data_IF_509927009076
#
_entry.id   IF_509927009076
#
_cell.length_a   1.000
_cell.length_b   1.000
_cell.length_c   1.000
_cell.angle_alpha   90.00
_cell.angle_beta   90.00
_cell.angle_gamma   90.00
#
_symmetry.space_group_name_H-M   'P 1'
#
loop_
_entity.id
_entity.type
_entity.pdbx_description
1 polymer ?
#
# COMPACT_ATOMS: atom_id res chain seq x y z
N UNK A 1 -23.94 37.48 46.70
CA UNK A 1 -23.55 36.66 45.64
C UNK A 1 -24.39 37.35 44.24
N UNK A 2 -25.25 38.46 44.17
CA UNK A 2 -25.29 39.04 42.96
C UNK A 2 -24.77 40.14 43.03
N UNK A 3 -23.89 40.69 43.89
CA UNK A 3 -22.79 42.29 43.37
C UNK A 3 -21.50 40.91 42.50
N UNK A 4 -21.50 39.85 42.63
CA UNK A 4 -20.23 39.06 42.00
C UNK A 4 -21.07 39.16 40.57
N UNK A 5 -21.77 38.45 40.51
CA UNK A 5 -22.34 38.37 39.17
C UNK A 5 -22.31 39.62 37.90
N UNK A 6 -22.79 40.96 38.99
CA UNK A 6 -22.61 41.89 38.05
C UNK A 6 -21.18 42.42 37.61
N UNK A 7 -20.42 42.03 38.38
CA UNK A 7 -19.39 42.45 38.30
C UNK A 7 -18.32 41.49 37.10
N UNK A 8 -18.59 39.93 36.99
CA UNK A 8 -18.43 39.05 36.24
C UNK A 8 -18.84 39.38 34.57
N UNK A 9 -20.43 39.82 34.57
CA UNK A 9 -20.66 39.89 33.60
C UNK A 9 -20.54 41.60 32.82
N UNK A 10 -19.49 42.27 33.88
CA UNK A 10 -19.08 43.45 32.73
C UNK A 10 -18.06 43.39 32.09
N UNK A 11 -17.09 42.27 32.90
CA UNK A 11 -16.23 41.63 31.93
C UNK A 11 -15.74 41.20 31.19
N UNK A 12 -16.95 40.28 30.76
CA UNK A 12 -17.30 39.40 29.73
C UNK A 12 -18.10 40.45 28.27
N UNK A 13 -18.37 41.13 29.11
CA UNK A 13 -19.14 42.33 28.10
C UNK A 13 -17.97 43.19 27.62
N UNK A 14 -16.93 43.33 28.66
CA UNK A 14 -15.54 44.20 27.99
C UNK A 14 -14.85 43.53 26.83
N UNK A 15 -14.67 42.01 27.11
CA UNK A 15 -13.66 40.97 26.45
C UNK A 15 -14.40 41.22 25.04
N UNK A 16 -16.11 41.01 25.21
CA UNK A 16 -16.63 40.64 23.49
C UNK A 16 -16.48 41.84 22.92
N UNK A 17 -16.57 43.16 23.42
CA UNK A 17 -16.00 44.46 22.94
C UNK A 17 -14.56 44.56 22.01
N UNK A 18 -14.10 44.28 22.93
CA UNK A 18 -12.13 44.17 22.83
C UNK A 18 -11.91 43.21 21.76
N UNK A 19 -12.53 42.25 21.78
CA UNK A 19 -12.65 40.75 20.62
C UNK A 19 -13.80 41.62 19.21
N UNK A 20 -14.39 42.10 19.57
CA UNK A 20 -15.08 42.97 17.99
C UNK A 20 -14.45 44.24 17.35
N UNK A 21 -13.33 44.55 18.33
CA UNK A 21 -12.04 45.79 17.86
C UNK A 21 -11.14 45.16 17.49
N UNK A 22 -10.88 43.98 17.53
CA UNK A 22 -9.69 43.26 17.13
C UNK A 22 -9.93 42.72 15.63
N UNK A 23 -11.18 42.80 15.09
CA UNK A 23 -11.24 42.19 14.07
C UNK A 23 -11.18 43.56 13.16
N UNK A 24 -10.12 43.76 12.60
CA UNK A 24 -9.72 44.47 11.37
C UNK A 24 -10.48 43.64 9.97
N UNK A 25 -11.77 44.21 9.19
CA UNK A 25 -11.87 43.78 7.85
C UNK A 25 -10.78 44.04 7.51
N UNK A 26 -10.80 41.99 6.62
CA UNK A 26 -9.65 41.97 5.93
C UNK A 26 -9.49 42.44 4.79
N UNK A 27 -8.14 43.03 4.36
CA UNK A 27 -8.01 44.08 2.89
C UNK A 27 -8.36 42.74 2.22
N UNK A 28 -9.09 42.87 1.22
CA UNK A 28 -8.91 41.80 0.07
C UNK A 28 -7.81 42.14 -0.72
N UNK A 29 -6.84 40.83 -0.05
CA UNK A 29 -5.76 40.76 -1.40
C UNK A 29 -6.46 40.33 -2.62
N UNK A 30 -6.33 41.41 -3.67
CA UNK A 30 -6.42 41.14 -4.82
C UNK A 30 -4.99 39.84 -5.02
N UNK A 31 -5.32 38.59 -5.57
CA UNK A 31 -4.64 37.55 -6.01
C UNK A 31 -3.90 38.11 -7.36
N UNK A 32 -2.97 38.10 -7.76
CA UNK A 32 -2.35 38.59 -9.12
C UNK A 32 -2.83 37.67 -10.41
N UNK A 33 -2.48 38.52 -11.00
CA UNK A 33 -3.56 37.39 -12.46
C UNK A 33 -2.39 36.00 -13.11
N UNK A 34 -1.27 36.15 -12.20
CA UNK A 34 -0.21 35.17 -12.18
C UNK A 34 -0.61 33.94 -11.25
N UNK A 35 -1.47 34.56 -10.21
CA UNK A 35 -1.57 33.08 -9.38
C UNK A 35 -2.99 32.56 -9.32
N UNK A 36 -3.50 33.17 -10.44
CA UNK A 36 -5.05 32.64 -10.71
C UNK A 36 -4.81 31.57 -12.28
N UNK A 37 -3.84 32.02 -13.17
CA UNK A 37 -3.42 31.19 -14.23
C UNK A 37 -2.65 29.91 -13.59
N UNK A 38 -1.53 30.29 -12.76
CA UNK A 38 -1.29 28.94 -11.63
C UNK A 38 -2.49 27.88 -10.70
N UNK A 39 -3.24 28.67 -10.38
CA UNK A 39 -4.39 27.63 -9.46
C UNK A 39 -5.51 26.82 -10.76
N UNK A 40 -5.25 27.98 -11.78
CA UNK A 40 -6.37 27.14 -12.99
C UNK A 40 -6.04 26.01 -14.07
N UNK A 41 -4.42 25.86 -13.66
CA UNK A 41 -3.24 24.60 -14.46
C UNK A 41 -3.82 23.52 -13.62
N UNK A 42 -3.45 24.04 -11.87
CA UNK A 42 -3.65 22.71 -10.87
C UNK A 42 -4.93 21.71 -11.00
N UNK A 43 -6.12 22.44 -11.36
CA UNK A 43 -7.57 21.81 -11.16
C UNK A 43 -8.47 21.62 -11.66
N UNK A 44 -7.47 20.91 -13.53
CA UNK A 44 -8.05 19.88 -13.99
C UNK A 44 -7.58 18.56 -14.34
N UNK A 45 -8.63 18.21 -13.40
CA UNK A 45 -8.72 16.66 -13.35
C UNK A 45 -8.24 15.78 -14.28
N UNK A 46 -7.32 14.88 -14.21
CA UNK A 46 -6.64 14.28 -15.22
C UNK A 46 -7.54 12.90 -15.49
N UNK A 47 -8.28 13.10 -16.44
CA UNK A 47 -8.76 11.55 -16.86
C UNK A 47 -8.32 10.40 -17.04
N UNK A 48 -8.57 9.37 -16.38
CA UNK A 48 -7.73 7.85 -16.92
C UNK A 48 -8.81 7.17 -17.31
N UNK A 49 -8.35 5.92 -18.34
CA UNK A 49 -8.69 5.29 -18.60
C UNK A 49 -7.95 4.22 -18.68
N UNK A 50 -8.39 2.25 -18.68
CA UNK A 50 -7.39 1.59 -19.02
C UNK A 50 -8.18 0.43 -20.23
N UNK A 51 -6.74 0.01 -20.78
CA UNK A 51 -6.70 -0.32 -21.58
C UNK A 51 -7.97 -2.01 -21.23
N UNK A 52 -8.98 -2.05 -22.37
CA UNK A 52 -10.11 -3.36 -22.43
C UNK A 52 -9.71 -4.45 -22.91
N UNK A 53 -8.55 -4.43 -24.13
CA UNK A 53 -8.39 -5.18 -24.73
C UNK A 53 -7.22 -6.78 -24.09
N UNK A 54 -7.60 -7.85 -23.94
CA UNK A 54 -6.57 -8.81 -23.47
C UNK A 54 -5.61 -8.74 -24.00
N UNK A 55 -5.35 -8.57 -25.31
CA UNK A 55 -4.11 -8.81 -26.42
C UNK A 55 -3.41 -7.76 -26.06
N UNK A 56 -3.47 -6.04 -24.97
CA UNK A 56 -3.25 -4.69 -25.22
C UNK A 56 -3.73 -4.01 -26.01
N UNK A 57 -3.60 -2.85 -26.69
CA UNK A 57 -3.56 -1.94 -27.22
C UNK A 57 -2.44 -1.12 -27.69
N UNK A 58 -2.51 -0.90 -29.07
CA UNK A 58 -1.45 -0.40 -29.96
C UNK A 58 -1.52 1.31 -29.94
N UNK A 59 -0.64 1.89 -28.90
CA UNK A 59 -0.22 3.36 -29.40
C UNK A 59 0.59 3.62 -30.54
N UNK A 60 -0.22 4.71 -31.31
CA UNK A 60 0.02 4.90 -32.57
C UNK A 60 0.91 6.46 -32.83
N UNK A 61 1.55 7.11 -33.68
CA UNK A 61 1.94 8.19 -33.78
C UNK A 61 1.03 9.09 -34.20
N UNK A 62 -0.42 8.80 -35.23
CA UNK A 62 -1.21 9.26 -35.90
C UNK A 62 -2.81 9.00 -35.40
N UNK A 63 -3.69 9.41 -35.51
CA UNK A 63 -4.94 9.06 -35.44
C UNK A 63 -5.49 7.88 -36.35
N UNK A 64 -4.78 6.69 -36.75
CA UNK A 64 -4.99 6.24 -37.88
C UNK A 64 -4.85 5.09 -38.13
N UNK A 65 -5.20 3.68 -38.54
CA UNK A 65 -4.67 2.40 -38.81
C UNK A 65 -3.26 2.26 -39.40
N UNK A 66 -3.12 3.38 -40.63
CA UNK A 66 -2.35 3.08 -41.47
C UNK A 66 -0.60 3.70 -40.55
N UNK A 67 -0.68 4.38 -39.31
CA UNK A 67 0.26 5.19 -38.36
C UNK A 67 1.12 4.03 -38.25
N UNK A 68 2.53 4.40 -38.36
CA UNK A 68 3.33 3.78 -37.39
C UNK A 68 3.17 3.47 -35.73
N UNK A 69 3.12 1.90 -35.12
CA UNK A 69 2.35 1.69 -33.94
C UNK A 69 4.14 2.32 -33.51
N UNK A 70 3.49 2.94 -32.34
CA UNK A 70 4.98 3.31 -31.26
C UNK A 70 5.15 2.13 -30.41
N UNK A 71 3.93 1.70 -29.53
CA UNK A 71 4.11 0.53 -28.88
C UNK A 71 3.49 0.00 -28.37
N UNK A 72 2.92 -1.45 -27.61
CA UNK A 72 1.90 -2.49 -27.55
C UNK A 72 1.32 -1.83 -25.81
N UNK A 73 0.55 -1.17 -25.31
CA UNK A 73 0.09 -1.04 -24.47
C UNK A 73 -0.43 -2.26 -23.59
N UNK A 74 -0.27 -2.53 -22.52
CA UNK A 74 -0.45 -4.46 -21.98
C UNK A 74 -1.95 -3.68 -21.65
N UNK A 75 -2.99 -5.06 -21.36
CA UNK A 75 -4.08 -4.67 -20.80
C UNK A 75 -4.04 -4.12 -19.20
N UNK A 76 -5.08 -3.18 -19.67
CA UNK A 76 -5.67 -2.81 -18.16
C UNK A 76 -4.24 -1.81 -17.99
N UNK A 77 -3.60 -1.32 -18.61
CA UNK A 77 -2.68 -0.06 -18.37
C UNK A 77 -3.43 1.03 -18.39
N UNK A 78 -3.42 1.77 -17.14
CA UNK A 78 -4.20 3.11 -16.74
C UNK A 78 -3.09 4.08 -18.42
N UNK A 79 -4.18 4.88 -18.55
CA UNK A 79 -3.88 5.86 -19.78
C UNK A 79 -4.26 7.25 -19.33
N UNK A 80 -3.33 8.49 -19.33
CA UNK A 80 -4.33 9.68 -18.93
C UNK A 80 -4.51 10.03 -20.25
N UNK A 81 -5.96 10.67 -20.60
CA UNK A 81 -6.41 11.49 -21.70
C UNK A 81 -5.71 12.83 -21.91
N UNK A 82 -5.22 12.83 -22.76
CA UNK A 82 -4.50 13.88 -23.03
C UNK A 82 -5.68 14.96 -24.01
N UNK A 83 -6.33 14.56 -25.07
CA UNK A 83 -6.97 14.81 -26.08
C UNK A 83 -8.05 13.90 -26.73
N UNK A 84 -9.24 14.56 -27.02
CA UNK A 84 -9.98 13.77 -27.57
C UNK A 84 -9.89 14.30 -29.19
N UNK A 85 -10.14 13.37 -30.20
CA UNK A 85 -11.03 13.64 -31.98
C UNK A 85 -12.13 14.19 -31.52
N UNK A 86 -12.86 15.45 -31.87
CA UNK A 86 -14.20 15.24 -32.44
C UNK A 86 -14.80 14.17 -33.30
N UNK A 87 -14.17 13.69 -34.28
CA UNK A 87 -14.59 12.87 -34.95
C UNK A 87 -15.47 11.28 -34.86
N UNK A 88 -16.17 10.71 -34.75
CA UNK A 88 -16.39 9.47 -34.54
C UNK A 88 -15.66 8.43 -35.80
N UNK A 89 -15.23 7.42 -35.44
CA UNK A 89 -14.49 6.33 -36.51
C UNK A 89 -14.76 5.06 -36.31
N UNK A 90 -14.93 4.65 -37.26
CA UNK A 90 -15.31 3.05 -37.21
C UNK A 90 -14.32 1.21 -37.74
N UNK A 91 -13.78 0.87 -36.89
CA UNK A 91 -12.71 0.01 -36.74
C UNK A 91 -13.35 -1.14 -36.55
N UNK A 92 -13.67 -2.44 -37.25
CA UNK A 92 -13.35 -3.29 -36.83
C UNK A 92 -14.80 -3.57 -36.19
N UNK A 93 -16.09 -2.50 -37.05
CA UNK A 93 -17.27 -2.48 -37.22
C UNK A 93 -17.48 -2.09 -35.54
N UNK A 94 -16.74 -1.35 -35.12
CA UNK A 94 -16.72 -1.04 -33.61
C UNK A 94 -16.86 1.10 -33.81
N UNK A 95 -17.48 1.47 -33.08
CA UNK A 95 -17.52 2.84 -33.39
C UNK A 95 -16.82 3.59 -32.05
N UNK A 96 -16.05 4.52 -32.11
CA UNK A 96 -15.01 5.28 -31.15
C UNK A 96 -14.40 6.30 -31.63
N UNK A 97 -13.35 6.86 -31.26
CA UNK A 97 -13.12 8.00 -31.54
C UNK A 97 -11.56 7.76 -30.85
N UNK A 98 -10.64 8.33 -31.92
CA UNK A 98 -9.18 8.53 -31.22
C UNK A 98 -8.71 9.81 -30.21
N UNK A 99 -8.13 8.92 -28.98
CA UNK A 99 -7.81 9.72 -27.90
C UNK A 99 -6.23 9.87 -28.30
N UNK A 100 -5.79 10.94 -27.72
CA UNK A 100 -4.51 11.30 -27.41
C UNK A 100 -4.21 10.84 -25.99
N UNK A 101 -3.16 10.26 -25.60
CA UNK A 101 -3.45 9.27 -24.51
C UNK A 101 -1.46 10.03 -24.06
N UNK A 102 -1.34 9.60 -22.60
CA UNK A 102 -0.07 9.20 -22.16
C UNK A 102 0.14 8.04 -21.20
N UNK A 103 0.96 7.63 -21.85
CA UNK A 103 1.31 6.25 -20.95
C UNK A 103 2.25 6.22 -20.71
N UNK A 104 2.44 5.43 -18.96
CA UNK A 104 3.75 5.45 -18.23
C UNK A 104 4.22 4.10 -18.32
N UNK A 105 5.67 3.41 -19.55
CA UNK A 105 5.62 1.80 -19.35
C UNK A 105 6.31 1.56 -17.49
N UNK A 106 6.79 0.23 -17.44
CA UNK A 106 7.77 -0.18 -16.99
C UNK A 106 8.70 0.02 -16.24
N UNK A 107 9.64 0.54 -17.29
CA UNK A 107 10.96 1.45 -16.91
C UNK A 107 10.10 3.12 -16.64
N UNK A 108 9.33 3.24 -16.74
CA UNK A 108 8.68 4.45 -15.61
C UNK A 108 9.07 5.64 -17.31
N UNK A 109 8.96 5.43 -18.37
CA UNK A 109 9.52 6.16 -19.42
C UNK A 109 7.88 6.74 -19.68
N UNK A 110 7.57 7.66 -20.26
CA UNK A 110 6.57 8.43 -20.72
C UNK A 110 6.40 8.82 -22.07
N UNK A 111 5.08 7.64 -22.65
CA UNK A 111 5.13 7.86 -23.92
C UNK A 111 3.50 8.45 -24.82
N UNK A 112 3.83 8.96 -25.93
CA UNK A 112 2.47 9.58 -25.91
C UNK A 112 2.14 9.30 -27.20
N UNK A 113 0.80 9.18 -27.79
CA UNK A 113 0.18 8.89 -28.83
C UNK A 113 -1.12 8.77 -28.62
N UNK A 114 -1.62 7.91 -29.65
CA UNK A 114 -3.01 7.80 -29.99
C UNK A 114 -3.37 6.39 -29.88
N UNK A 115 -4.51 6.45 -29.43
CA UNK A 115 -5.36 4.64 -29.14
C UNK A 115 -6.58 4.89 -29.90
N UNK A 116 -7.42 4.38 -29.66
CA UNK A 116 -8.90 3.89 -30.35
C UNK A 116 -9.99 3.86 -28.58
N UNK A 117 -10.76 4.68 -28.72
CA UNK A 117 -11.45 4.52 -27.58
C UNK A 117 -12.33 3.40 -26.96
N UNK A 118 -12.75 2.84 -28.44
CA UNK A 118 -13.53 1.53 -27.84
C UNK A 118 -12.68 0.73 -27.16
N UNK A 119 -11.14 0.59 -27.49
CA UNK A 119 -10.85 -0.69 -26.67
C UNK A 119 -10.40 0.07 -25.15
N UNK A 120 -11.01 1.23 -24.57
CA UNK A 120 -10.76 1.56 -23.29
C UNK A 120 -11.90 0.93 -22.74
N UNK A 121 -11.62 1.27 -21.03
CA UNK A 121 -12.91 1.36 -20.36
C UNK A 121 -12.26 2.23 -19.40
N UNK A 122 -13.19 3.22 -18.44
CA UNK A 122 -12.81 4.27 -17.39
C UNK A 122 -13.08 3.46 -16.34
N UNK A 123 -13.13 2.06 -16.07
CA UNK A 123 -12.93 1.24 -14.73
C UNK A 123 -12.14 -0.08 -14.90
N UNK A 124 -11.11 0.06 -14.01
CA UNK A 124 -9.90 -0.96 -14.21
C UNK A 124 -10.81 -2.35 -13.97
N UNK A 125 -10.59 -3.14 -14.79
CA UNK A 125 -11.05 -4.46 -14.96
C UNK A 125 -10.24 -5.37 -14.40
N UNK A 126 -9.34 -5.56 -13.95
CA UNK A 126 -8.66 -6.36 -12.95
C UNK A 126 -9.21 -6.74 -11.62
N UNK A 127 -9.34 -7.49 -11.15
CA UNK A 127 -10.26 -8.21 -9.94
C UNK A 127 -9.49 -9.49 -9.50
N UNK A 128 -9.24 -8.83 -8.25
CA UNK A 128 -8.10 -10.06 -7.41
C UNK A 128 -9.36 -10.72 -6.58
N UNK A 129 -10.22 -11.69 -6.74
CA UNK A 129 -10.91 -12.10 -5.71
C UNK A 129 -10.27 -13.21 -4.91
N UNK A 130 -10.85 -12.86 -3.35
CA UNK A 130 -10.68 -14.06 -2.95
C UNK A 130 -10.57 -15.41 -2.75
N UNK A 131 -10.54 -16.66 -2.07
CA UNK A 131 -10.96 -18.09 -2.20
C UNK A 131 -11.70 -18.14 -2.25
N UNK A 132 -13.43 -17.96 -1.95
CA UNK A 132 -14.50 -17.50 -1.75
C UNK A 132 -15.17 -17.20 -2.61
N UNK A 133 -14.76 -16.38 -3.57
CA UNK A 133 -15.12 -15.84 -4.08
C UNK A 133 -16.43 -14.61 -3.95
N UNK A 134 -16.31 -14.29 -2.61
CA UNK A 134 -17.28 -13.41 -1.83
C UNK A 134 -16.77 -12.04 -1.92
N UNK A 135 -15.35 -11.19 -2.32
CA UNK A 135 -14.84 -10.39 -2.14
C UNK A 135 -14.04 -10.27 -3.08
N UNK A 136 -13.56 -9.10 -3.64
CA UNK A 136 -12.18 -8.68 -4.64
C UNK A 136 -11.52 -7.38 -3.78
N UNK A 137 -10.24 -6.96 -4.64
CA UNK A 137 -9.75 -6.12 -4.68
C UNK A 137 -9.70 -5.49 -5.89
N UNK A 138 -9.15 -4.20 -6.23
CA UNK A 138 -8.86 -3.50 -7.14
C UNK A 138 -7.90 -2.37 -7.40
N UNK A 139 -6.74 -2.17 -7.91
CA UNK A 139 -5.32 -1.16 -7.94
C UNK A 139 -5.84 -0.40 -8.57
N UNK A 140 -6.23 0.88 -7.89
CA UNK A 140 -6.19 2.28 -8.62
C UNK A 140 -5.21 3.07 -8.74
N UNK A 141 -4.06 3.56 -9.47
CA UNK A 141 -2.93 3.91 -9.18
C UNK A 141 -3.15 5.67 -9.53
N UNK A 142 -3.07 6.08 -8.54
CA UNK A 142 -3.34 7.61 -8.26
C UNK A 142 -2.11 8.30 -8.54
N UNK A 143 -2.08 9.24 -10.08
CA UNK A 143 -1.12 9.89 -10.69
C UNK A 143 -0.84 11.08 -9.51
N UNK A 144 -1.39 11.37 -8.83
CA UNK A 144 -1.17 12.92 -8.22
C UNK A 144 -0.10 12.75 -7.09
N UNK A 145 0.19 11.58 -6.56
CA UNK A 145 1.42 11.55 -5.43
C UNK A 145 2.82 12.20 -5.88
N UNK A 146 2.43 13.39 -6.15
CA UNK A 146 3.94 14.19 -6.30
C UNK A 146 4.45 14.31 -5.11
N UNK A 147 6.00 13.89 -5.13
CA UNK A 147 7.01 14.64 -4.52
C UNK A 147 8.30 13.64 -3.96
N UNK A 148 8.41 12.26 -3.68
CA UNK A 148 9.14 11.42 -3.73
C UNK A 148 9.15 10.64 -4.58
N UNK A 149 9.99 10.20 -5.20
CA UNK A 149 10.59 9.24 -6.05
C UNK A 149 9.98 7.82 -5.75
N UNK A 150 10.37 7.28 -4.33
CA UNK A 150 10.12 6.53 -3.83
C UNK A 150 8.62 6.55 -3.48
N UNK A 151 6.99 7.03 -3.37
CA UNK A 151 6.46 7.26 -3.38
C UNK A 151 4.90 7.04 -4.20
N UNK A 152 4.78 6.08 -5.18
CA UNK A 152 4.19 5.57 -5.44
C UNK A 152 2.87 5.20 -4.57
N UNK A 153 2.08 5.84 -5.29
CA UNK A 153 0.19 5.56 -4.32
C UNK A 153 -0.51 4.71 -4.85
N UNK A 154 -0.85 3.13 -4.69
CA UNK A 154 -1.68 2.80 -5.15
C UNK A 154 -3.21 3.10 -4.24
N UNK A 155 -4.10 3.16 -4.82
CA UNK A 155 -5.59 2.89 -3.75
C UNK A 155 -6.11 1.38 -4.07
N UNK A 156 -6.09 0.87 -2.92
CA UNK A 156 -6.84 -0.53 -2.85
C UNK A 156 -8.10 -0.27 -3.02
N UNK A 157 -8.91 -0.68 -3.73
CA UNK A 157 -10.83 -0.94 -2.93
C UNK A 157 -11.15 -1.92 -2.67
N UNK A 158 -11.21 -2.47 -1.83
CA UNK A 158 -12.25 -3.63 -1.62
C UNK A 158 -13.65 -3.62 -2.17
N UNK A 159 -13.87 -4.46 -2.74
CA UNK A 159 -15.67 -5.29 -2.91
C UNK A 159 -16.31 -6.52 -2.42
N UNK A 160 -17.49 -6.65 -2.38
CA UNK A 160 -18.19 -7.57 -2.40
C UNK A 160 -18.52 -7.97 -3.95
N UNK A 161 -18.86 -9.33 -3.61
CA UNK A 161 -19.17 -10.41 -5.12
C UNK A 161 -20.21 -9.71 -6.02
N UNK A 162 -21.06 -8.40 -5.05
CA UNK A 162 -22.36 -7.54 -6.04
C UNK A 162 -21.49 -6.02 -6.37
N UNK A 163 -20.16 -5.88 -6.03
CA UNK A 163 -19.55 -5.16 -7.05
C UNK A 163 -19.87 -3.80 -5.65
N UNK A 164 -20.43 -4.19 -4.71
CA UNK A 164 -20.44 -2.87 -3.53
C UNK A 164 -19.45 -2.69 -3.11
N UNK A 165 -18.96 -1.34 -2.82
CA UNK A 165 -17.51 -0.99 -2.45
C UNK A 165 -17.86 -1.90 -0.59
N UNK A 166 -16.48 -1.85 -0.11
CA UNK A 166 -16.65 -1.96 1.59
C UNK A 166 -15.59 -1.43 1.94
N UNK A 167 -14.57 -1.24 1.46
CA UNK A 167 -13.38 -0.16 2.51
C UNK A 167 -11.81 0.33 1.00
N UNK A 168 -11.60 1.21 1.44
CA UNK A 168 -10.25 1.50 0.47
C UNK A 168 -8.75 1.58 1.25
N UNK A 169 -7.80 1.16 0.64
CA UNK A 169 -6.61 1.44 1.54
C UNK A 169 -5.50 1.84 0.69
N UNK A 170 -4.95 2.82 0.58
CA UNK A 170 -3.73 3.84 0.50
C UNK A 170 -2.62 3.05 1.06
N UNK A 171 -1.82 2.67 0.00
CA UNK A 171 -1.09 2.07 0.13
C UNK A 171 -0.26 1.43 -0.47
N UNK A 172 1.59 1.50 -1.23
CA UNK A 172 2.24 0.77 -1.83
C UNK A 172 3.00 -0.35 -2.24
N UNK A 173 2.26 -1.23 -1.67
CA UNK A 173 2.87 -2.97 -1.79
C UNK A 173 3.33 -3.21 -2.73
N UNK A 174 4.59 -3.20 -2.51
CA UNK A 174 5.67 -4.80 -4.14
C UNK A 174 4.71 -5.86 -4.02
N UNK A 175 4.42 -6.48 -3.35
CA UNK A 175 3.13 -7.61 -3.08
C UNK A 175 2.06 -7.23 -2.66
N UNK A 176 0.88 -7.79 -3.27
CA UNK A 176 -0.61 -8.16 -2.51
C UNK A 176 -1.36 -9.26 -2.94
N UNK A 177 -1.75 -9.67 -1.96
CA UNK A 177 -2.52 -10.88 -1.82
C UNK A 177 -3.55 -11.01 -0.82
N UNK A 178 -4.39 -11.94 -1.40
CA UNK A 178 -5.57 -12.77 -0.08
C UNK A 178 -4.77 -13.25 0.69
N UNK A 179 -4.88 -13.16 1.75
CA UNK A 179 -4.29 -13.95 3.08
C UNK A 179 -5.35 -15.14 3.68
N UNK A 180 -6.34 -14.66 3.68
CA UNK A 180 -7.61 -15.34 4.06
C UNK A 180 -8.94 -15.10 3.16
N UNK A 181 -10.27 -15.14 3.34
CA UNK A 181 -11.59 -14.49 2.62
C UNK A 181 -12.09 -13.22 2.95
N UNK A 182 -10.59 -12.74 4.21
CA UNK A 182 -11.21 -11.07 4.90
C UNK A 182 -10.22 -10.31 4.96
N UNK A 183 -9.00 -11.05 4.74
CA UNK A 183 -7.81 -10.52 5.46
C UNK A 183 -6.63 -10.68 4.11
N UNK A 184 -6.68 -8.90 3.25
CA UNK A 184 -5.33 -8.98 2.51
C UNK A 184 -3.87 -8.44 3.28
N UNK A 185 -3.06 -9.49 2.96
CA UNK A 185 -1.44 -9.04 3.02
C UNK A 185 -1.08 -8.51 2.03
N UNK A 186 -0.30 -7.48 2.52
CA UNK A 186 0.61 -6.85 1.00
C UNK A 186 1.84 -6.57 1.93
N UNK A 187 3.00 -6.59 1.42
CA UNK A 187 4.50 -6.29 1.83
C UNK A 187 4.97 -5.24 1.52
N UNK A 188 6.01 -4.61 1.45
CA UNK A 188 7.19 -3.52 0.83
C UNK A 188 8.44 -3.64 1.13
N UNK A 189 9.26 -4.19 0.52
CA UNK A 189 10.62 -3.48 1.00
C UNK A 189 11.04 -3.12 1.01
N UNK A 190 11.88 -2.35 1.75
CA UNK A 190 12.71 -1.12 2.06
C UNK A 190 13.95 -1.56 2.04
N UNK A 191 14.38 -1.22 0.84
CA UNK A 191 15.94 -1.50 0.25
C UNK A 191 16.67 -0.53 0.38
N UNK A 192 17.24 0.22 1.67
CA UNK A 192 18.33 1.12 1.90
C UNK A 192 19.46 0.62 2.24
N UNK A 193 20.39 0.30 1.30
CA UNK A 193 21.62 0.68 1.29
C UNK A 193 22.37 -0.27 2.27
N UNK A 194 22.00 -1.45 2.41
CA UNK A 194 23.06 -2.39 3.73
C UNK A 194 22.03 -3.28 4.17
N UNK A 195 20.71 -2.84 4.84
CA UNK A 195 19.43 -3.83 5.02
C UNK A 195 18.40 -3.64 4.74
N UNK A 196 18.07 -5.40 4.73
CA UNK A 196 16.85 -5.73 3.44
C UNK A 196 15.87 -5.33 5.33
N UNK A 197 15.07 -4.48 5.27
CA UNK A 197 13.67 -4.11 5.88
C UNK A 197 12.53 -4.75 4.96
N UNK A 198 11.87 -5.70 5.28
CA UNK A 198 10.60 -5.86 5.09
C UNK A 198 9.53 -5.78 5.59
N UNK A 199 8.46 -4.64 5.72
CA UNK A 199 7.29 -4.75 6.27
C UNK A 199 6.02 -5.24 5.27
N UNK A 200 5.02 -6.01 6.30
CA UNK A 200 3.94 -6.61 5.78
C UNK A 200 2.83 -6.10 6.78
N UNK A 201 1.68 -5.46 5.90
CA UNK A 201 0.25 -5.16 6.83
C UNK A 201 -0.11 -6.30 6.08
N UNK A 202 -1.19 -6.63 7.00
CA UNK A 202 -2.19 -7.54 7.03
C UNK A 202 -4.10 -6.47 7.33
N UNK A 203 -4.46 -6.42 6.37
CA UNK A 203 -5.30 -5.50 6.31
C UNK A 203 -7.07 -7.03 6.39
N UNK A 204 -7.83 -6.37 7.65
CA UNK A 204 -9.35 -6.85 7.79
C UNK A 204 -9.81 -6.16 6.93
N UNK A 205 -10.37 -6.79 5.62
CA UNK A 205 -11.60 -5.75 4.88
C UNK A 205 -12.56 -5.03 6.14
N UNK A 206 -12.97 -6.04 6.87
CA UNK A 206 -14.94 -6.24 7.24
C UNK A 206 -14.55 -5.62 8.00
N UNK A 207 -13.41 -4.92 9.23
CA UNK A 207 -13.89 -4.12 10.13
C UNK A 207 -12.40 -3.08 9.93
N UNK A 208 -12.21 -2.49 8.76
CA UNK A 208 -10.80 -2.12 8.26
C UNK A 208 -10.05 -1.83 8.89
N UNK A 209 -9.42 -2.63 10.18
CA UNK A 209 -8.45 -2.53 10.68
C UNK A 209 -7.24 -3.35 9.91
N UNK A 210 -6.08 -2.32 10.35
CA UNK A 210 -4.78 -2.93 9.76
C UNK A 210 -3.79 -3.44 10.50
N UNK A 211 -2.74 -4.05 10.78
CA UNK A 211 -2.12 -4.60 11.54
C UNK A 211 -0.56 -4.68 10.82
N UNK A 212 0.66 -3.63 11.50
CA UNK A 212 1.93 -3.77 11.04
C UNK A 212 2.56 -4.91 11.87
N UNK A 213 3.12 -6.30 10.60
CA UNK A 213 4.12 -6.61 11.02
C UNK A 213 5.22 -6.10 10.62
N UNK A 214 6.38 -5.84 11.63
CA UNK A 214 7.76 -5.50 11.19
C UNK A 214 9.22 -6.56 11.24
N UNK A 215 8.85 -7.22 9.94
CA UNK A 215 10.59 -7.84 9.71
C UNK A 215 12.04 -7.23 9.35
N UNK A 216 12.31 -7.38 10.72
CA UNK A 216 13.68 -6.53 10.85
C UNK A 216 15.02 -7.70 10.46
N UNK A 217 15.32 -8.45 8.89
CA UNK A 217 16.25 -8.70 8.61
C UNK A 217 17.53 -8.09 9.61
N UNK A 218 17.98 -8.53 10.62
CA UNK A 218 19.03 -7.99 11.24
C UNK A 218 20.28 -8.45 9.89
N UNK A 219 21.51 -7.66 9.44
CA UNK A 219 22.79 -8.60 8.88
C UNK A 219 22.78 -9.87 9.47
N UNK A 220 22.89 -10.68 8.74
CA UNK A 220 23.29 -12.40 8.87
C UNK A 220 24.97 -11.88 9.35
N UNK A 221 25.41 -11.65 10.16
CA UNK A 221 26.49 -12.07 11.06
C UNK A 221 26.51 -13.40 10.95
N UNK A 222 27.43 -14.10 10.62
CA UNK A 222 27.79 -15.09 10.63
C UNK A 222 28.99 -15.14 11.68
N UNK A 223 28.56 -14.54 12.57
CA UNK A 223 28.91 -15.44 13.84
C UNK A 223 29.55 -16.63 13.70
N UNK A 224 30.57 -16.66 13.38
CA UNK A 224 31.39 -18.51 13.83
C UNK A 224 30.87 -19.59 14.53
N UNK A 225 29.87 -18.99 15.55
CA UNK A 225 28.95 -19.78 16.29
C UNK A 225 27.17 -20.42 15.60
N UNK A 226 27.06 -19.96 14.30
CA UNK A 226 26.07 -20.71 13.74
C UNK A 226 25.02 -20.46 13.72
N UNK A 227 24.53 -19.39 14.04
CA UNK A 227 23.21 -18.82 14.73
C UNK A 227 22.93 -17.73 14.41
N UNK A 228 21.18 -17.59 13.64
CA UNK A 228 20.98 -17.08 12.43
C UNK A 228 19.84 -15.73 13.72
N UNK A 229 19.50 -14.72 13.34
CA UNK A 229 18.50 -14.16 14.16
C UNK A 229 17.39 -13.56 13.45
N UNK A 230 16.44 -13.23 14.03
CA UNK A 230 15.16 -12.84 12.82
C UNK A 230 14.15 -12.17 14.24
N UNK A 231 14.15 -10.54 14.35
CA UNK A 231 13.25 -9.77 14.74
C UNK A 231 12.14 -9.70 14.47
N UNK A 232 10.84 -10.27 15.06
CA UNK A 232 9.46 -10.26 14.05
C UNK A 232 8.92 -9.15 15.47
N UNK A 233 8.07 -8.14 14.88
CA UNK A 233 7.03 -7.29 15.76
C UNK A 233 5.65 -7.59 15.20
N UNK A 234 4.81 -7.98 16.34
CA UNK A 234 3.35 -8.23 16.09
C UNK A 234 2.66 -7.70 17.01
N UNK A 235 2.10 -6.12 16.85
CA UNK A 235 0.84 -6.09 17.87
C UNK A 235 1.54 -6.09 19.37
N UNK A 236 2.31 -4.82 19.14
CA UNK A 236 2.93 -4.37 20.67
C UNK A 236 3.70 -5.82 21.42
N UNK A 237 4.04 -6.62 21.03
CA UNK A 237 4.79 -7.87 21.21
C UNK A 237 6.24 -7.86 20.49
N UNK A 238 7.11 -8.26 20.70
CA UNK A 238 8.49 -8.29 19.84
C UNK A 238 8.87 -10.33 19.99
N UNK A 239 8.74 -10.43 19.26
CA UNK A 239 9.54 -11.67 19.07
C UNK A 239 10.84 -11.93 18.27
N UNK A 240 11.84 -12.23 19.15
CA UNK A 240 13.15 -12.83 18.62
C UNK A 240 13.67 -14.27 18.20
N UNK A 241 13.61 -14.93 16.73
CA UNK A 241 13.53 -15.99 16.81
C UNK A 241 15.38 -16.48 16.41
N UNK A 242 15.79 -17.28 17.56
CA UNK A 242 16.90 -17.27 17.21
C UNK A 242 17.39 -18.91 16.70
N UNK A 243 17.51 -18.59 15.95
CA UNK A 243 17.72 -20.68 15.38
C UNK A 243 19.46 -20.86 15.66
N UNK A 244 19.83 -21.75 15.81
CA UNK A 244 20.94 -22.43 15.59
C UNK A 244 20.84 -23.28 14.93
N UNK A 245 21.92 -22.99 13.50
CA UNK A 245 21.62 -23.76 12.84
C UNK A 245 23.12 -24.98 12.65
N UNK A 246 23.82 -25.02 13.90
CA UNK A 246 24.84 -26.36 13.93
C UNK A 246 23.60 -27.71 15.34
N UNK A 247 22.68 -26.85 15.69
CA UNK A 247 21.97 -27.98 16.71
C UNK A 247 20.75 -27.82 16.36
N UNK A 248 20.13 -27.43 15.13
CA UNK A 248 18.75 -26.95 14.54
C UNK A 248 17.73 -26.88 15.73
N UNK A 249 17.98 -26.11 16.49
CA UNK A 249 16.94 -25.81 17.23
C UNK A 249 16.64 -24.27 17.19
N UNK A 250 15.70 -24.02 17.70
CA UNK A 250 14.96 -22.88 17.26
C UNK A 250 14.06 -22.38 18.73
N UNK A 251 14.90 -20.91 19.26
CA UNK A 251 14.82 -20.81 20.39
C UNK A 251 13.75 -19.07 20.24
N UNK A 252 12.74 -19.15 20.89
CA UNK A 252 11.75 -18.02 20.45
C UNK A 252 11.92 -17.07 22.20
N UNK A 253 12.35 -15.72 21.88
CA UNK A 253 11.89 -14.74 22.69
C UNK A 253 11.16 -13.89 22.71
N UNK A 254 9.96 -13.32 23.80
CA UNK A 254 8.88 -12.83 23.79
C UNK A 254 9.05 -11.40 25.08
N UNK A 255 8.97 -10.21 24.62
CA UNK A 255 8.60 -9.09 25.10
C UNK A 255 7.23 -8.46 24.73
N UNK A 256 6.80 -7.24 25.37
CA UNK A 256 5.73 -5.85 25.33
C UNK A 256 6.93 -5.25 24.81
N UNK A 257 8.53 -5.41 24.30
CA UNK A 257 9.02 -4.11 24.62
C UNK A 257 10.50 -4.36 23.47
N UNK A 258 10.93 -4.25 22.77
CA UNK A 258 12.10 -4.88 22.51
C UNK A 258 13.28 -4.67 22.90
N UNK A 259 13.59 -3.56 23.32
CA UNK A 259 15.15 -3.62 24.43
C UNK A 259 14.59 -4.42 25.65
N UNK A 260 13.83 -4.82 25.95
CA UNK A 260 13.73 -6.04 27.18
C UNK A 260 13.87 -7.23 26.44
N UNK A 261 13.80 -7.70 25.28
CA UNK A 261 14.59 -8.52 24.39
C UNK A 261 15.65 -8.44 24.07
N UNK A 262 15.90 -7.65 23.69
CA UNK A 262 17.42 -7.42 23.77
C UNK A 262 18.23 -7.86 24.67
N UNK A 263 18.00 -7.23 25.59
CA UNK A 263 18.47 -7.22 27.20
C UNK A 263 18.15 -8.95 27.87
N UNK A 264 17.45 -9.35 27.48
CA UNK A 264 17.05 -11.00 27.86
C UNK A 264 18.01 -11.62 26.76
N UNK A 265 18.51 -11.48 25.70
CA UNK A 265 19.21 -12.09 24.73
C UNK A 265 20.46 -11.62 25.04
N UNK A 266 21.05 -10.30 25.69
CA UNK A 266 22.39 -10.25 26.19
C UNK A 266 22.78 -10.82 27.66
N UNK A 267 21.85 -10.68 28.66
CA UNK A 267 22.21 -11.36 30.01
C UNK A 267 21.82 -12.98 30.39
N UNK A 268 21.71 -13.62 29.27
CA UNK A 268 21.27 -15.01 29.38
C UNK A 268 22.58 -16.10 29.73
N UNK A 269 22.54 -16.60 30.89
CA UNK A 269 22.65 -18.03 30.94
C UNK A 269 21.89 -18.39 30.80
N UNK A 270 21.54 -19.74 30.23
CA UNK A 270 20.29 -19.83 29.17
C UNK A 270 18.89 -20.83 30.55
N UNK A 271 18.16 -19.40 30.38
CA UNK A 271 16.79 -20.05 30.97
C UNK A 271 15.95 -21.03 30.20
N UNK A 272 15.02 -21.71 31.25
CA UNK A 272 14.23 -22.87 31.02
C UNK A 272 14.27 -23.20 29.74
N UNK A 273 15.05 -23.54 27.99
CA UNK A 273 14.56 -23.57 27.11
C UNK A 273 13.21 -23.88 26.71
N UNK A 274 12.59 -23.54 25.96
CA UNK A 274 11.44 -24.64 25.32
C UNK A 274 11.93 -25.09 23.86
N UNK A 275 13.13 -25.83 24.08
CA UNK A 275 13.67 -26.53 23.15
C UNK A 275 12.25 -26.89 22.01
N UNK A 276 12.57 -26.19 20.76
CA UNK A 276 11.84 -27.04 19.43
C UNK A 276 12.84 -27.72 18.87
N UNK A 277 12.70 -29.10 19.02
CA UNK A 277 13.73 -29.91 18.30
C UNK A 277 12.97 -29.63 16.28
N UNK A 278 13.69 -29.30 15.36
CA UNK A 278 13.46 -28.96 13.91
C UNK A 278 14.18 -30.15 13.32
N UNK A 279 13.46 -31.22 12.72
CA UNK A 279 13.94 -32.54 11.67
C UNK A 279 14.17 -31.36 10.26
N UNK A 280 15.06 -31.21 9.97
CA UNK A 280 15.85 -30.32 9.25
C UNK A 280 16.86 -31.23 8.20
N UNK A 281 16.15 -31.79 6.84
CA UNK A 281 17.04 -32.88 6.33
C UNK A 281 17.85 -32.15 4.86
N UNK A 282 17.31 -30.83 4.61
CA UNK A 282 17.84 -29.78 3.68
C UNK A 282 17.88 -28.75 3.73
N UNK A 283 19.09 -27.84 3.85
CA UNK A 283 19.58 -26.63 4.34
C UNK A 283 19.12 -25.68 3.19
N UNK A 284 18.37 -25.01 3.53
CA UNK A 284 17.72 -23.55 3.32
C UNK A 284 16.80 -23.33 4.69
N UNK A 285 16.40 -22.21 4.99
CA UNK A 285 15.09 -21.49 6.20
C UNK A 285 13.91 -20.86 5.09
N UNK A 286 12.98 -21.54 4.38
CA UNK A 286 11.79 -20.90 3.91
C UNK A 286 10.64 -20.68 5.15
N UNK A 287 10.58 -19.82 5.68
CA UNK A 287 9.43 -19.40 6.76
C UNK A 287 8.63 -19.22 5.54
N UNK A 288 7.52 -20.21 5.23
CA UNK A 288 6.43 -19.70 4.63
C UNK A 288 5.36 -18.99 5.39
N UNK A 289 5.56 -17.49 5.30
CA UNK A 289 4.26 -17.05 6.12
C UNK A 289 3.12 -16.69 5.34
N UNK A 290 3.24 -17.08 3.76
CA UNK A 290 1.66 -17.43 3.23
C UNK A 290 0.44 -18.54 4.13
N UNK A 291 1.23 -19.07 4.91
CA UNK A 291 0.39 -19.97 6.30
C UNK A 291 0.30 -19.77 7.72
N UNK A 292 1.12 -18.65 8.18
CA UNK A 292 1.02 -17.93 9.29
C UNK A 292 0.18 -17.45 9.73
N UNK A 293 -0.93 -17.44 10.61
CA UNK A 293 -2.14 -17.58 10.81
C UNK A 293 -2.33 -16.34 12.44
N UNK A 294 -2.15 -15.69 12.62
CA UNK A 294 -2.66 -14.92 13.94
C UNK A 294 -4.30 -15.31 14.54
N UNK A 295 -4.51 -16.46 15.23
CA UNK A 295 -5.79 -16.79 15.35
C UNK A 295 -5.92 -16.57 16.98
N UNK A 296 -6.64 -15.18 17.76
CA UNK A 296 -7.13 -15.38 18.67
C UNK A 296 -6.20 -14.82 19.72
N UNK A 297 -5.21 -16.09 20.09
CA UNK A 297 -3.80 -16.31 21.81
C UNK A 297 -2.84 -17.16 20.57
N UNK A 298 -3.31 -17.48 19.38
CA UNK A 298 -2.26 -18.63 18.54
C UNK A 298 -1.45 -17.80 17.58
N UNK A 299 -0.24 -18.03 17.06
CA UNK A 299 0.48 -17.62 16.24
C UNK A 299 1.37 -19.33 15.47
N UNK A 300 0.29 -19.31 14.22
CA UNK A 300 0.90 -20.69 13.30
C UNK A 300 2.49 -20.10 12.44
N UNK A 301 3.32 -20.73 12.41
CA UNK A 301 3.90 -20.80 11.13
C UNK A 301 4.32 -21.90 10.68
N UNK A 302 4.61 -21.52 9.44
CA UNK A 302 5.04 -23.05 8.82
C UNK A 302 6.70 -22.89 8.24
N UNK A 303 7.45 -23.43 8.61
CA UNK A 303 8.20 -24.02 8.06
C UNK A 303 8.21 -24.95 6.95
N UNK A 304 8.68 -24.95 5.48
CA UNK A 304 8.55 -26.19 4.72
C UNK A 304 7.65 -27.04 4.70
N UNK A 305 6.12 -26.32 4.56
CA UNK A 305 5.15 -26.62 4.59
C UNK A 305 4.40 -27.76 5.85
N UNK A 306 5.20 -28.01 6.61
CA UNK A 306 4.93 -28.60 7.93
C UNK A 306 4.44 -26.84 8.94
N UNK A 307 2.78 -27.11 9.29
CA UNK A 307 2.81 -26.07 10.51
C UNK A 307 2.97 -26.66 11.94
N UNK A 308 3.22 -25.49 12.25
CA UNK A 308 3.89 -25.33 13.97
C UNK A 308 2.94 -24.45 14.89
N UNK A 309 2.45 -24.88 15.85
CA UNK A 309 1.66 -23.82 16.30
C UNK A 309 2.56 -23.47 18.04
N UNK A 310 2.28 -21.91 18.64
CA UNK A 310 2.80 -21.01 19.39
C UNK A 310 1.25 -20.51 19.99
N UNK A 311 1.31 -21.50 21.23
CA UNK A 311 0.64 -20.09 21.49
C UNK A 311 0.93 -19.37 22.76
N UNK A 312 0.38 -18.17 22.30
CA UNK A 312 0.45 -17.12 22.96
C UNK A 312 0.13 -16.33 24.08
#
# INVERSE_FOLDING_TARGET
>A
MRHMLKEIMKKRILLLILLLILCKPGEKHELSQEEIEFDNQLTKASIFYYVNTKSGLRLRENPSLDSPKLLLIPYNSPLEILAEDDKDTTIDNKIGRWLKVSFRDEKDDNHEGYVFSHYLSPENQVRFYNKSKQYYYSLLFEPKCTNDIYNKCSVITFYDSNNKRISDFTWNPDNIKWYDDTIVSASESNGDGGGYASSMKHFNIINSKMQDMYFIGGDFDNDAKGFRKINVSIINKHFVFELNTISNSLIIFESDNEYKVQNKIQNIQPPAEKKIDLDLEHQFFKINFEKSIILKDKLLFSFFDKPFEIKL
#
